data_IF_422693892524
#
_entry.id   IF_422693892524
#
_cell.length_a   1.000
_cell.length_b   1.000
_cell.length_c   1.000
_cell.angle_alpha   90.00
_cell.angle_beta   90.00
_cell.angle_gamma   90.00
#
_symmetry.space_group_name_H-M   'P 1'
#
loop_
_entity.id
_entity.type
_entity.pdbx_description
1 polymer ?
#
# COMPACT_ATOMS: atom_id res chain seq x y z
N UNK A 1 19.24 -4.40 13.94
CA UNK A 1 17.63 -3.70 13.61
C UNK A 1 17.57 -2.35 13.22
N UNK A 2 18.49 -1.08 12.93
CA UNK A 2 18.54 -0.27 12.22
C UNK A 2 18.81 -0.09 10.94
N UNK A 3 19.62 -1.26 10.06
CA UNK A 3 20.01 -2.07 8.84
C UNK A 3 18.47 -2.23 8.07
N UNK A 4 17.84 -3.28 9.22
CA UNK A 4 16.69 -4.00 8.49
C UNK A 4 15.48 -3.05 8.22
N UNK A 5 15.68 -1.93 9.40
CA UNK A 5 14.07 -1.02 9.43
C UNK A 5 14.48 0.25 7.95
N UNK A 6 16.23 0.24 7.86
CA UNK A 6 16.87 1.03 6.05
C UNK A 6 15.68 0.62 5.43
N UNK A 7 16.45 -1.28 5.00
CA UNK A 7 16.33 -1.77 3.58
C UNK A 7 14.40 -1.84 3.79
N UNK A 8 14.15 -2.32 5.06
CA UNK A 8 12.30 -2.83 4.67
C UNK A 8 11.72 -1.27 4.55
N UNK A 9 12.07 -0.43 5.16
CA UNK A 9 11.59 0.84 4.61
C UNK A 9 11.74 1.49 3.45
N UNK A 10 13.08 1.31 2.90
CA UNK A 10 13.31 1.62 1.56
C UNK A 10 12.81 0.59 0.07
N UNK A 11 12.92 -0.62 0.55
CA UNK A 11 11.72 -1.78 -0.13
C UNK A 11 10.52 -1.57 -0.39
N UNK A 12 9.92 -1.33 0.80
CA UNK A 12 8.20 -0.89 0.53
C UNK A 12 7.99 0.38 0.15
N UNK A 13 8.30 1.47 0.38
CA UNK A 13 8.78 2.79 -0.16
C UNK A 13 8.81 2.71 -1.40
N UNK A 14 10.13 2.54 -2.27
CA UNK A 14 9.99 2.48 -3.58
C UNK A 14 9.10 1.33 -4.23
N UNK A 15 8.83 0.34 -3.54
CA UNK A 15 7.93 -0.61 -4.42
C UNK A 15 6.53 0.09 -4.64
N UNK A 16 5.67 0.90 -3.44
CA UNK A 16 4.99 1.84 -3.95
C UNK A 16 4.87 3.04 -4.74
N UNK A 17 5.88 3.32 -4.50
CA UNK A 17 6.60 4.45 -5.41
C UNK A 17 6.34 4.33 -7.25
N UNK A 18 7.13 2.94 -7.06
CA UNK A 18 6.79 2.37 -8.63
C UNK A 18 5.38 1.74 -8.89
N UNK A 19 4.46 0.97 -8.01
CA UNK A 19 3.23 0.83 -8.61
C UNK A 19 2.27 2.06 -8.69
N UNK A 20 2.44 3.13 -7.66
CA UNK A 20 2.32 4.30 -8.05
C UNK A 20 2.22 5.21 -9.04
N UNK A 21 3.50 5.09 -9.52
CA UNK A 21 3.64 5.58 -10.84
C UNK A 21 3.54 4.65 -11.74
N UNK A 22 3.21 3.45 -11.96
CA UNK A 22 3.08 2.70 -13.06
C UNK A 22 1.10 2.91 -13.04
N UNK A 23 0.29 3.23 -11.68
CA UNK A 23 -0.88 3.52 -12.08
C UNK A 23 -1.21 4.91 -13.07
N UNK A 24 -0.30 5.81 -12.42
CA UNK A 24 -0.62 6.98 -13.29
C UNK A 24 -0.37 7.04 -14.22
N UNK A 25 0.99 6.25 -14.85
CA UNK A 25 1.63 6.13 -16.24
C UNK A 25 1.87 4.59 -16.54
N UNK A 26 1.19 3.87 -17.17
CA UNK A 26 1.43 2.70 -17.21
C UNK A 26 3.05 2.04 -18.04
N UNK A 27 3.83 1.41 -16.95
CA UNK A 27 4.69 1.36 -17.77
C UNK A 27 5.09 -0.36 -17.49
N UNK A 28 4.74 -1.03 -16.57
CA UNK A 28 4.55 -2.83 -16.57
C UNK A 28 3.28 -3.23 -16.64
N UNK A 29 3.66 -4.16 -17.73
CA UNK A 29 2.61 -4.88 -18.25
C UNK A 29 2.11 -5.97 -17.18
N UNK A 30 0.58 -6.35 -17.32
CA UNK A 30 -0.08 -7.29 -16.65
C UNK A 30 -1.30 -7.61 -17.10
N UNK A 31 -1.01 -9.05 -16.89
CA UNK A 31 -2.60 -9.53 -18.19
C UNK A 31 -3.71 -8.82 -17.53
N UNK A 32 -4.47 -8.34 -18.22
CA UNK A 32 -5.95 -8.55 -17.89
C UNK A 32 -6.75 -9.33 -17.17
N UNK A 33 -7.30 -8.71 -16.09
CA UNK A 33 -8.38 -10.01 -15.46
C UNK A 33 -9.27 -10.70 -16.36
N UNK A 34 -9.53 -12.04 -16.19
CA UNK A 34 -10.30 -12.60 -17.10
C UNK A 34 -11.82 -11.84 -17.52
N UNK A 35 -11.78 -12.14 -18.59
CA UNK A 35 -13.08 -11.57 -19.10
C UNK A 35 -14.58 -11.85 -17.99
N UNK A 36 -15.72 -11.41 -17.82
CA UNK A 36 -16.68 -11.66 -16.67
C UNK A 36 -16.08 -11.72 -15.25
N UNK A 37 -15.33 -11.93 -15.09
CA UNK A 37 -14.99 -12.21 -13.38
C UNK A 37 -15.01 -10.60 -12.83
N UNK A 38 -15.12 -11.13 -11.45
CA UNK A 38 -15.94 -9.69 -10.36
C UNK A 38 -14.65 -8.94 -10.66
N UNK A 39 -13.52 -9.34 -10.70
CA UNK A 39 -11.99 -8.45 -11.13
C UNK A 39 -12.47 -7.34 -12.31
N UNK A 40 -12.59 -7.72 -13.60
CA UNK A 40 -12.57 -7.31 -14.66
C UNK A 40 -13.74 -6.23 -14.12
N UNK A 41 -14.64 -6.62 -14.09
CA UNK A 41 -15.75 -5.88 -13.48
C UNK A 41 -15.31 -4.56 -12.72
N UNK A 42 -14.31 -5.02 -11.86
CA UNK A 42 -13.91 -4.12 -10.83
C UNK A 42 -13.00 -2.87 -11.38
N UNK A 43 -12.46 -2.97 -11.90
CA UNK A 43 -11.56 -2.72 -12.88
C UNK A 43 -12.00 -1.45 -13.98
N UNK A 44 -13.19 -2.40 -14.81
CA UNK A 44 -13.88 -1.73 -15.28
C UNK A 44 -14.55 -0.47 -14.55
N UNK A 45 -14.75 -0.37 -13.80
CA UNK A 45 -15.13 0.55 -12.66
C UNK A 45 -14.31 2.25 -12.18
N UNK A 46 -13.29 1.40 -11.47
CA UNK A 46 -11.88 1.83 -10.94
C UNK A 46 -11.42 2.68 -12.04
N UNK A 47 -11.58 2.42 -13.47
CA UNK A 47 -10.16 3.00 -14.26
C UNK A 47 -11.62 3.98 -14.83
N UNK A 48 -12.48 3.76 -15.52
CA UNK A 48 -13.08 5.29 -15.98
C UNK A 48 -13.59 6.27 -15.04
N UNK A 49 -13.38 5.51 -13.77
CA UNK A 49 -14.21 6.75 -12.97
C UNK A 49 -13.20 7.34 -12.33
N UNK A 50 -11.66 7.18 -12.78
CA UNK A 50 -10.30 7.90 -12.22
C UNK A 50 -10.06 7.45 -10.97
N UNK A 51 -11.32 6.44 -9.93
CA UNK A 51 -10.65 6.16 -8.88
C UNK A 51 -9.73 5.08 -8.27
N UNK A 52 -9.24 4.63 -9.58
CA UNK A 52 -7.69 3.88 -9.37
C UNK A 52 -6.58 5.07 -9.41
N UNK A 53 -6.52 6.23 -10.32
CA UNK A 53 -5.61 7.53 -10.40
C UNK A 53 -5.83 7.99 -8.69
N UNK A 54 -7.07 8.41 -8.30
CA UNK A 54 -6.71 8.71 -6.85
C UNK A 54 -5.87 7.74 -5.78
N UNK A 55 -6.25 6.59 -6.00
CA UNK A 55 -5.31 5.36 -5.24
C UNK A 55 -3.87 5.27 -5.48
N UNK A 56 -3.70 5.68 -6.80
CA UNK A 56 -2.02 5.56 -7.48
C UNK A 56 -1.70 7.00 -6.80
N UNK A 57 -2.43 7.91 -6.85
CA UNK A 57 -1.63 9.11 -6.19
C UNK A 57 -1.58 9.01 -4.55
N UNK A 58 -1.99 8.23 -3.92
CA UNK A 58 -1.69 7.97 -2.44
C UNK A 58 -0.63 7.00 -1.81
N UNK A 59 -0.73 5.96 -3.28
CA UNK A 59 0.43 5.00 -3.52
C UNK A 59 1.55 5.55 -3.45
N UNK A 60 1.74 6.49 -4.25
CA UNK A 60 2.96 7.08 -4.55
C UNK A 60 3.31 8.46 -3.60
N UNK A 61 2.61 8.93 -2.86
CA UNK A 61 2.75 9.79 -1.89
C UNK A 61 3.14 8.93 -0.60
N UNK A 62 2.71 8.12 -0.04
CA UNK A 62 2.84 6.87 1.14
C UNK A 62 4.02 6.46 1.16
N UNK A 63 4.44 5.87 -0.20
CA UNK A 63 5.89 5.29 -0.69
C UNK A 63 6.88 6.40 -0.48
N UNK A 64 6.59 7.79 -0.84
CA UNK A 64 8.13 8.72 -0.76
C UNK A 64 7.85 9.31 0.71
N UNK A 65 6.84 9.07 1.43
CA UNK A 65 6.93 9.38 3.29
C UNK A 65 7.62 8.07 3.27
N UNK A 66 7.55 7.00 3.44
CA UNK A 66 8.51 5.91 3.54
C UNK A 66 9.89 6.09 3.18
N UNK A 67 10.64 6.70 1.85
CA UNK A 67 11.37 6.81 1.64
C UNK A 67 12.62 8.11 1.88
N UNK A 68 11.31 9.17 2.58
CA UNK A 68 12.22 10.20 3.40
C UNK A 68 12.99 9.30 4.58
N UNK A 69 11.96 8.84 5.52
CA UNK A 69 12.29 8.34 6.85
C UNK A 69 11.70 9.26 7.62
N UNK A 70 11.68 10.58 7.95
CA UNK A 70 11.56 11.06 8.86
C UNK A 70 9.96 11.25 9.08
N UNK A 71 9.35 11.16 7.84
CA UNK A 71 7.85 10.98 7.83
C UNK A 71 7.73 9.47 7.73
N UNK A 72 7.83 8.36 7.81
CA UNK A 72 7.69 6.87 7.68
C UNK A 72 6.65 6.55 8.26
N UNK A 73 6.16 6.96 9.56
CA UNK A 73 5.12 7.06 9.78
C UNK A 73 3.79 7.12 9.98
N UNK A 74 3.97 8.44 9.33
CA UNK A 74 2.77 8.71 8.11
C UNK A 74 2.77 8.07 7.36
N UNK A 75 4.26 7.28 6.52
CA UNK A 75 3.44 6.78 5.25
C UNK A 75 3.04 5.41 5.49
N UNK A 76 3.02 4.99 6.76
CA UNK A 76 2.43 3.37 6.86
C UNK A 76 1.19 3.45 7.28
N UNK A 77 0.76 4.77 8.06
CA UNK A 77 -0.73 5.62 8.32
C UNK A 77 -1.39 5.32 6.59
N UNK A 78 -0.95 5.89 5.32
CA UNK A 78 -1.73 6.11 4.60
C UNK A 78 -1.42 4.64 3.88
N UNK A 79 -0.59 4.05 3.40
CA UNK A 79 -0.24 2.96 2.60
C UNK A 79 -0.67 1.46 3.63
N UNK A 80 -0.97 1.50 4.70
CA UNK A 80 -1.74 0.25 5.54
C UNK A 80 -3.21 0.06 4.91
N UNK A 81 -4.15 1.35 5.02
CA UNK A 81 -5.59 1.07 4.07
C UNK A 81 -5.01 0.60 2.88
N UNK A 82 -4.30 0.92 2.04
CA UNK A 82 -4.39 0.72 0.87
C UNK A 82 -3.71 -0.52 0.40
N UNK A 83 -3.10 -1.25 1.53
CA UNK A 83 -2.42 -2.40 1.48
C UNK A 83 -3.41 -3.59 1.53
N UNK A 84 -4.19 -3.04 2.92
CA UNK A 84 -5.38 -4.25 2.89
C UNK A 84 -6.48 -4.16 2.03
N UNK A 85 -6.81 -3.44 1.17
CA UNK A 85 -7.40 -3.08 -0.02
C UNK A 85 -7.03 -3.75 -1.25
N UNK A 86 -5.63 -4.04 -1.50
CA UNK A 86 -4.62 -4.57 -2.18
C UNK A 86 -5.22 -6.05 -1.82
N UNK A 87 -4.89 -6.07 -1.08
CA UNK A 87 -5.06 -7.64 -0.22
C UNK A 87 -6.27 -8.29 -0.46
N UNK A 88 -7.46 -7.73 -0.03
CA UNK A 88 -9.16 -8.05 -0.34
C UNK A 88 -8.96 -8.10 -1.65
N UNK A 89 -8.84 -7.21 -2.86
CA UNK A 89 -8.94 -7.31 -4.11
C UNK A 89 -8.64 -8.51 -4.63
N UNK A 90 -6.93 -9.06 -4.36
CA UNK A 90 -6.46 -10.33 -4.65
C UNK A 90 -7.34 -11.70 -4.06
N UNK A 91 -7.76 -11.47 -2.48
CA UNK A 91 -8.15 -12.95 -1.67
C UNK A 91 -9.91 -12.59 -3.03
N UNK A 92 -10.73 -11.72 -2.47
CA UNK A 92 -12.03 -11.32 -2.49
C UNK A 92 -12.59 -11.72 -4.56
N UNK A 93 -11.42 -11.11 -4.97
CA UNK A 93 -12.00 -10.96 -7.02
C UNK A 93 -11.43 -11.55 -7.37
N UNK A 94 -9.67 -12.02 -7.25
CA UNK A 94 -8.96 -12.79 -7.82
C UNK A 94 -8.79 -14.32 -7.20
N UNK A 95 -9.55 -14.64 -6.30
CA UNK A 95 -9.61 -16.19 -6.29
C UNK A 95 -7.59 -16.42 -5.26
N UNK A 96 -7.05 -15.04 -5.27
CA UNK A 96 -5.42 -15.32 -4.31
C UNK A 96 -4.76 -15.31 -5.45
N UNK A 97 -5.09 -15.15 -6.42
CA UNK A 97 -3.81 -14.54 -7.64
C UNK A 97 -3.16 -13.45 -7.84
N UNK A 98 -1.72 -13.50 -7.95
CA UNK A 98 -1.10 -12.56 -7.84
C UNK A 98 -0.74 -11.86 -6.73
N UNK A 99 -1.48 -12.32 -5.23
CA UNK A 99 -1.23 -12.06 -3.85
C UNK A 99 -0.07 -11.78 -3.33
N UNK A 100 1.12 -12.44 -3.75
CA UNK A 100 2.46 -12.68 -3.61
C UNK A 100 3.12 -11.74 -3.41
N UNK A 101 3.07 -10.33 -3.85
CA UNK A 101 3.62 -8.72 -3.94
C UNK A 101 3.19 -8.07 -2.55
N UNK A 102 1.94 -8.45 -2.26
CA UNK A 102 1.07 -8.02 -1.62
C UNK A 102 1.24 -8.67 -0.19
N UNK A 103 1.00 -9.89 -0.15
CA UNK A 103 2.09 -10.73 1.34
C UNK A 103 3.37 -9.87 1.51
N UNK A 104 4.29 -10.07 0.84
CA UNK A 104 5.62 -9.38 0.82
C UNK A 104 5.44 -8.27 1.72
N UNK A 105 4.53 -7.11 1.14
CA UNK A 105 5.04 -5.77 1.29
C UNK A 105 4.30 -5.82 2.86
N UNK A 106 3.12 -6.56 2.97
CA UNK A 106 2.18 -6.70 3.93
C UNK A 106 3.39 -7.27 5.37
N UNK A 107 4.25 -7.85 5.33
CA UNK A 107 5.65 -8.57 6.32
C UNK A 107 6.22 -7.23 6.34
N UNK A 108 6.61 -6.88 5.75
CA UNK A 108 7.22 -5.29 5.44
C UNK A 108 6.68 -4.03 6.56
N UNK A 109 5.63 -4.08 5.89
CA UNK A 109 4.62 -3.10 6.79
C UNK A 109 4.55 -3.09 8.03
N UNK A 110 4.13 -4.65 8.69
CA UNK A 110 4.08 -4.75 9.71
C UNK A 110 4.84 -5.13 10.80
N UNK A 111 6.30 -5.03 9.63
CA UNK A 111 7.77 -4.70 10.33
C UNK A 111 7.89 -3.43 10.85
N UNK A 112 7.65 -2.65 10.04
CA UNK A 112 8.24 -1.36 10.16
C UNK A 112 6.87 -0.58 11.32
N UNK A 113 5.41 -0.81 11.14
CA UNK A 113 4.58 -0.63 12.09
C UNK A 113 5.25 -0.95 13.92
N UNK A 114 5.92 -1.87 13.82
CA UNK A 114 6.41 -2.70 15.08
C UNK A 114 8.08 -1.50 15.26
N UNK A 115 8.28 -1.60 14.08
CA UNK A 115 9.93 -0.55 14.99
C UNK A 115 9.36 0.69 14.88
N UNK A 116 8.48 1.36 14.22
CA UNK A 116 7.54 2.63 14.54
C UNK A 116 6.89 3.43 15.67
N UNK A 117 6.57 1.15 16.84
CA UNK A 117 5.52 1.48 17.21
C UNK A 117 5.32 2.50 18.51
N UNK A 118 6.52 3.13 18.53
CA UNK A 118 6.27 4.29 19.66
C UNK A 118 5.02 5.49 19.02
N UNK A 119 6.10 5.99 17.83
CA UNK A 119 5.15 6.84 17.13
C UNK A 119 3.76 6.92 17.14
N UNK A 120 2.90 5.14 17.12
CA UNK A 120 1.86 4.96 17.27
C UNK A 120 1.09 5.06 18.72
N UNK A 121 1.52 4.96 19.67
CA UNK A 121 1.10 4.96 20.83
C UNK A 121 0.27 5.81 20.96
N UNK A 122 0.10 7.07 20.38
CA UNK A 122 -0.83 8.40 21.26
C UNK A 122 -2.41 7.99 20.49
N UNK A 123 -2.07 7.45 19.12
CA UNK A 123 -3.10 6.91 17.93
C UNK A 123 -3.90 5.85 18.86
N UNK A 124 -3.54 4.54 19.32
CA UNK A 124 -4.31 3.90 19.63
C UNK A 124 -4.19 4.08 21.25
N UNK A 125 -3.97 4.79 21.76
CA UNK A 125 -4.47 5.34 23.20
C UNK A 125 -6.02 5.15 23.65
N UNK A 126 -6.54 4.31 24.78
CA UNK A 126 -8.09 4.37 25.20
C UNK A 126 -8.56 5.75 25.62
N UNK A 127 -7.91 6.95 25.59
CA UNK A 127 -8.47 7.73 26.63
C UNK A 127 -7.30 9.19 25.91
N UNK A 128 -7.94 9.04 24.43
CA UNK A 128 -7.31 10.07 23.90
C UNK A 128 -8.17 11.58 24.41
N UNK A 129 -7.20 12.59 24.89
CA UNK A 129 -7.94 14.26 25.26
C UNK A 129 -7.29 14.78 24.02
N UNK A 130 -8.65 15.77 23.67
CA UNK A 130 -8.17 17.17 23.04
C UNK A 130 -7.68 18.12 23.76
N UNK A 131 -6.48 19.03 23.54
CA UNK A 131 -6.00 19.51 24.10
C UNK A 131 -6.37 21.26 23.58
#
# INVERSE_FOLDING_TARGET
MKIAILISRFLLGMGFVIFGLNILHPFLTSPPPPDGSLAAQFVAVMVPSHWITFVGVLQLLGGLLLVIGRTAPLGLVVLGPILVNILAFHIFLQGGQGIAPGLVFSVLEIFLIYAYRSHFRAIVAANALST
#
